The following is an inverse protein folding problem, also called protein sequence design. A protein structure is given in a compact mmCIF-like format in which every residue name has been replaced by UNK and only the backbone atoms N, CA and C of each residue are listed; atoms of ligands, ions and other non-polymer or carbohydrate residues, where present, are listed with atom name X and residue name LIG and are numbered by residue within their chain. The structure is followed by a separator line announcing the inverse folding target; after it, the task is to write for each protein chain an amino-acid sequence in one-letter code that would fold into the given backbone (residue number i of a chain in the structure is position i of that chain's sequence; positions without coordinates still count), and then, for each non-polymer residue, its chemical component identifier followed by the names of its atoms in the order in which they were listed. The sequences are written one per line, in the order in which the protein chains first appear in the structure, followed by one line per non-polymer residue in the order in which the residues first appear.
data_IF_983944249040
#
_entry.id   IF_983944249040
#
_cell.length_a   1.000
_cell.length_b   1.000
_cell.length_c   1.000
_cell.angle_alpha   90.00
_cell.angle_beta   90.00
_cell.angle_gamma   90.00
#
_symmetry.space_group_name_H-M   'P 1'
#
loop_
_entity.id
_entity.type
_entity.pdbx_description
1 polymer ?
#
# COMPACT_ATOMS: atom_id res chain seq x y z
N UNK A 1 25.54 6.04 -0.46
CA UNK A 1 26.29 4.62 -1.15
C UNK A 1 25.70 3.62 0.23
N UNK A 2 26.27 3.86 1.61
CA UNK A 2 25.76 2.63 2.61
C UNK A 2 24.04 2.66 2.50
N UNK A 3 23.39 3.27 2.48
CA UNK A 3 21.99 2.89 2.17
C UNK A 3 21.53 2.04 1.44
N UNK A 4 22.13 2.70 0.11
CA UNK A 4 22.31 1.90 -1.28
C UNK A 4 22.23 0.38 -1.40
N UNK A 5 23.93 0.23 -0.27
CA UNK A 5 23.93 -1.03 -0.18
C UNK A 5 23.28 -1.78 0.57
N UNK A 6 22.86 -1.07 1.74
CA UNK A 6 21.89 -1.62 2.96
C UNK A 6 20.84 -2.55 2.39
N UNK A 7 19.76 -1.29 1.51
CA UNK A 7 19.12 -1.59 0.51
C UNK A 7 18.83 -3.11 -0.19
N UNK A 8 20.36 -2.67 -1.46
CA UNK A 8 20.71 -3.88 -2.19
C UNK A 8 20.72 -5.28 -1.60
N UNK A 9 21.76 -5.11 0.17
CA UNK A 9 21.71 -6.26 0.19
C UNK A 9 20.43 -7.28 0.77
N UNK A 10 19.62 -5.97 1.62
CA UNK A 10 18.46 -6.65 2.18
C UNK A 10 17.46 -7.10 0.94
N UNK A 11 17.30 -6.86 -0.55
CA UNK A 11 16.44 -7.22 -1.30
C UNK A 11 16.79 -8.54 -1.91
N UNK A 12 18.66 -8.58 -1.54
CA UNK A 12 19.20 -9.85 -2.16
C UNK A 12 19.02 -11.48 -1.42
N UNK A 13 19.33 -10.54 -0.23
CA UNK A 13 18.67 -11.74 0.90
C UNK A 13 17.25 -12.26 0.89
N UNK A 14 16.28 -11.55 0.32
CA UNK A 14 14.16 -11.41 0.72
C UNK A 14 14.77 -12.25 -0.64
N UNK A 15 15.26 -12.14 -1.89
CA UNK A 15 15.37 -12.62 -3.17
C UNK A 15 16.02 -14.81 -3.07
N UNK A 16 16.81 -14.77 -2.23
CA UNK A 16 17.70 -15.51 -2.14
C UNK A 16 16.58 -16.40 -1.18
N UNK A 17 16.04 -16.22 0.00
CA UNK A 17 15.50 -16.77 0.61
C UNK A 17 14.15 -17.75 0.15
N UNK A 18 13.73 -16.51 -0.97
CA UNK A 18 12.27 -17.25 -1.73
C UNK A 18 13.04 -18.20 -2.89
N UNK A 19 13.74 -18.39 -3.16
CA UNK A 19 14.51 -19.21 -4.15
C UNK A 19 15.01 -20.65 -3.21
N UNK A 20 15.23 -20.05 -2.03
CA UNK A 20 16.17 -21.34 -0.82
C UNK A 20 14.87 -22.44 -0.60
N UNK A 21 13.56 -21.60 0.00
CA UNK A 21 12.30 -21.96 0.87
C UNK A 21 11.56 -22.82 -0.20
N UNK A 22 11.66 -23.88 -0.12
CA UNK A 22 10.22 -24.50 -0.88
C UNK A 22 9.15 -25.07 -0.31
N UNK A 23 9.62 -24.68 1.21
CA UNK A 23 7.67 -24.59 1.89
C UNK A 23 6.67 -23.67 1.55
N UNK A 24 5.63 -23.51 0.88
CA UNK A 24 4.92 -22.82 1.17
C UNK A 24 4.11 -21.96 1.96
N UNK A 25 4.63 -22.55 3.20
CA UNK A 25 4.37 -22.11 4.42
C UNK A 25 5.17 -20.84 4.89
N UNK A 26 6.20 -20.44 4.70
CA UNK A 26 7.69 -19.75 4.17
C UNK A 26 7.39 -19.33 3.56
N UNK A 27 7.02 -19.49 2.57
CA UNK A 27 7.07 -18.25 1.60
C UNK A 27 5.77 -17.80 1.35
N UNK A 28 4.84 -17.27 2.33
CA UNK A 28 3.53 -17.25 2.64
C UNK A 28 4.00 -16.24 3.88
N UNK A 29 4.71 -16.62 5.00
CA UNK A 29 5.39 -15.59 6.22
C UNK A 29 6.23 -14.59 5.61
N UNK A 30 6.76 -15.06 4.03
CA UNK A 30 7.27 -13.67 3.79
C UNK A 30 7.05 -12.92 2.94
N UNK A 31 6.19 -13.09 2.09
CA UNK A 31 5.00 -12.25 1.21
C UNK A 31 4.20 -11.60 2.53
N UNK A 32 3.74 -12.03 3.67
CA UNK A 32 3.18 -11.33 4.93
C UNK A 32 3.86 -10.44 5.61
N UNK A 33 5.31 -10.77 5.57
CA UNK A 33 6.24 -9.86 6.32
C UNK A 33 6.54 -8.38 5.38
N UNK A 34 6.63 -8.82 3.95
CA UNK A 34 6.94 -7.75 2.90
C UNK A 34 5.49 -6.82 2.92
N UNK A 35 4.26 -7.48 2.53
CA UNK A 35 2.91 -6.99 3.04
C UNK A 35 3.25 -5.62 3.90
N UNK A 36 3.06 -6.42 4.90
CA UNK A 36 3.28 -5.14 6.24
C UNK A 36 4.52 -4.00 6.32
N UNK A 37 5.36 -4.65 5.85
CA UNK A 37 6.60 -3.66 5.70
C UNK A 37 6.04 -2.29 4.95
N UNK A 38 5.25 -2.52 3.80
CA UNK A 38 5.27 -2.08 2.48
C UNK A 38 4.05 -1.06 3.11
N UNK A 39 3.22 -1.70 4.22
CA UNK A 39 1.60 -0.48 4.61
C UNK A 39 2.21 0.33 5.33
N UNK A 40 3.19 -0.15 6.13
CA UNK A 40 4.29 0.73 7.49
C UNK A 40 4.98 1.50 6.93
N UNK A 41 5.95 1.75 5.44
CA UNK A 41 6.50 2.70 5.14
C UNK A 41 5.18 3.94 4.29
N UNK A 42 4.11 3.19 3.83
CA UNK A 42 3.28 3.65 3.32
C UNK A 42 2.28 4.87 4.61
N UNK A 43 2.04 4.39 5.48
CA UNK A 43 2.03 5.50 6.61
C UNK A 43 3.07 6.25 7.12
N UNK A 44 4.19 5.58 7.09
CA UNK A 44 5.41 6.66 8.14
C UNK A 44 5.13 7.43 6.62
N UNK A 45 5.48 7.68 5.54
CA UNK A 45 5.46 8.56 4.94
C UNK A 45 4.15 9.65 4.97
N UNK A 46 2.86 9.55 5.26
CA UNK A 46 2.05 10.18 5.40
C UNK A 46 2.23 10.76 6.94
N UNK A 47 2.35 9.87 7.82
CA UNK A 47 2.17 10.12 9.43
C UNK A 47 3.53 11.02 9.32
N UNK A 48 5.00 10.39 9.32
CA UNK A 48 6.37 10.71 9.41
C UNK A 48 6.68 12.08 8.53
N UNK A 49 6.34 12.09 7.15
CA UNK A 49 7.25 13.26 6.48
C UNK A 49 6.18 13.97 6.14
N UNK A 50 4.77 14.00 5.81
CA UNK A 50 3.28 14.33 5.53
C UNK A 50 2.94 15.07 7.10
N UNK A 51 3.26 14.90 8.17
CA UNK A 51 2.98 15.15 10.04
C UNK A 51 1.24 14.84 9.64
N UNK A 52 0.55 14.02 9.26
CA UNK A 52 -0.76 13.38 8.56
C UNK A 52 -1.03 12.54 9.17
N UNK A 53 -1.98 12.20 10.51
CA UNK A 53 -2.21 11.03 11.07
C UNK A 53 -3.21 10.23 9.84
N UNK A 54 -3.25 9.11 9.14
CA UNK A 54 -4.76 8.94 8.12
C UNK A 54 -4.96 7.12 8.80
N UNK A 55 -6.34 7.10 9.28
CA UNK A 55 -6.60 5.67 9.58
C UNK A 55 -7.47 5.01 8.89
N UNK A 56 -7.21 5.55 7.35
CA UNK A 56 -7.88 5.10 6.20
C UNK A 56 -7.11 4.33 5.64
N UNK A 57 -6.29 4.18 5.49
CA UNK A 57 -5.20 3.22 4.69
C UNK A 57 -5.93 2.04 4.29
N UNK A 58 -6.94 1.35 5.28
CA UNK A 58 -7.50 -0.04 4.49
C UNK A 58 -8.45 0.71 3.66
N UNK A 59 -9.10 1.99 3.64
CA UNK A 59 -10.05 2.21 2.51
C UNK A 59 -9.05 2.11 0.98
N UNK A 60 -7.76 2.89 0.88
CA UNK A 60 -7.16 2.97 -0.57
C UNK A 60 -6.57 1.62 -0.65
N UNK A 61 -6.01 0.58 0.02
CA UNK A 61 -5.85 -0.81 -0.01
C UNK A 61 -6.90 -1.76 -0.57
N UNK A 62 -8.28 -1.46 0.05
CA UNK A 62 -9.51 -2.06 -0.19
C UNK A 62 -9.98 -1.59 -1.77
N UNK A 63 -9.96 -0.65 -1.91
CA UNK A 63 -9.98 0.09 -3.49
C UNK A 63 -9.34 -0.51 -4.27
N UNK A 64 -7.50 -0.55 -3.65
CA UNK A 64 -7.15 -1.21 -4.99
C UNK A 64 -7.19 -2.79 -5.15
N UNK A 65 -7.23 -3.24 -3.93
CA UNK A 65 -7.66 -4.96 -4.07
C UNK A 65 -8.76 -4.95 -4.67
N UNK A 66 -9.86 -4.19 -4.80
CA UNK A 66 -11.38 -5.17 -5.76
C UNK A 66 -10.99 -4.15 -7.12
N UNK A 67 -10.00 -3.36 -7.21
CA UNK A 67 -10.36 -3.22 -8.72
C UNK A 67 -9.34 -4.27 -9.26
N UNK A 68 -8.48 -4.79 -8.45
CA UNK A 68 -7.10 -5.62 -9.28
C UNK A 68 -8.19 -6.65 -9.47
N UNK A 69 -9.07 -7.50 -8.46
CA UNK A 69 -9.88 -8.72 -8.42
C UNK A 69 -10.90 -8.66 -9.64
N UNK A 70 -11.56 -7.81 -9.74
CA UNK A 70 -12.23 -7.15 -10.92
C UNK A 70 -11.70 -7.20 -11.93
N UNK A 71 -10.66 -6.67 -12.49
CA UNK A 71 -9.95 -6.58 -13.70
C UNK A 71 -9.51 -7.93 -14.26
N UNK A 72 -9.38 -8.90 -13.10
CA UNK A 72 -8.55 -10.32 -13.30
C UNK A 72 -9.96 -11.11 -13.52
N UNK A 73 -10.97 -11.27 -12.75
CA UNK A 73 -11.96 -12.09 -12.67
C UNK A 73 -13.05 -11.93 -13.79
N UNK A 74 -13.19 -10.61 -13.81
CA UNK A 74 -14.15 -10.22 -14.79
C UNK A 74 -13.56 -9.52 -15.76
N UNK A 75 -12.58 -8.85 -16.60
CA UNK A 75 -12.08 -8.73 -17.40
C UNK A 75 -11.01 -9.38 -17.82
N UNK A 76 -10.90 -10.66 -17.48
CA UNK A 76 -9.70 -11.72 -18.28
C UNK A 76 -8.18 -10.73 -18.40
N UNK A 77 -7.75 -9.62 -17.40
CA UNK A 77 -6.84 -8.27 -17.75
C UNK A 77 -5.31 -9.73 -16.78
N UNK A 78 -4.25 -9.68 -17.67
CA UNK A 78 -2.78 -9.81 -16.81
C UNK A 78 -2.78 -9.53 -15.42
N UNK A 79 -2.29 -10.11 -14.81
CA UNK A 79 -1.86 -9.68 -13.38
C UNK A 79 -1.16 -8.40 -13.16
N UNK A 80 -0.81 -8.18 -13.96
CA UNK A 80 0.55 -6.95 -14.26
C UNK A 80 -0.28 -6.01 -14.41
N UNK A 81 -0.78 -5.62 -15.58
CA UNK A 81 -1.92 -4.95 -15.95
C UNK A 81 -3.10 -4.19 -14.87
N UNK A 82 -3.70 -5.62 -14.45
CA UNK A 82 -4.98 -5.32 -13.18
C UNK A 82 -3.63 -4.83 -12.25
N UNK A 83 -2.64 -4.96 -11.72
CA UNK A 83 -1.68 -3.97 -10.43
C UNK A 83 -1.67 -2.42 -10.82
N UNK A 84 -1.31 -2.22 -12.14
CA UNK A 84 -1.79 -0.51 -12.86
C UNK A 84 -2.68 -0.31 -12.36
N UNK A 85 -4.11 -0.75 -13.24
CA UNK A 85 -5.22 -0.48 -12.43
C UNK A 85 -6.07 -0.08 -11.14
N UNK A 86 -5.31 -1.05 -10.25
CA UNK A 86 -5.34 -1.21 -8.95
C UNK A 86 -4.65 -0.14 -8.36
N UNK A 87 -3.37 0.14 -8.62
CA UNK A 87 -2.64 1.61 -8.63
C UNK A 87 -3.35 2.45 -8.24
N UNK A 88 -3.81 3.02 -10.00
CA UNK A 88 -4.51 4.23 -10.40
C UNK A 88 -6.29 3.66 -9.94
N UNK A 89 -6.95 3.06 -9.15
CA UNK A 89 -8.30 3.26 -8.55
C UNK A 89 -8.08 4.08 -7.53
N UNK A 90 -6.96 2.97 -6.86
CA UNK A 90 -6.92 3.92 -5.13
C UNK A 90 -5.71 5.29 -5.38
N UNK A 91 -5.26 5.59 -6.21
CA UNK A 91 -4.72 6.86 -6.24
C UNK A 91 -5.88 8.09 -6.56
N UNK A 92 -6.88 7.68 -7.23
CA UNK A 92 -7.77 7.88 -7.74
C UNK A 92 -8.65 8.46 -6.33
N UNK A 93 -8.74 7.84 -5.71
CA UNK A 93 -9.47 7.76 -4.58
C UNK A 93 -8.65 8.54 -3.09
N UNK A 94 -7.67 8.34 -3.17
CA UNK A 94 -6.80 9.19 -2.50
C UNK A 94 -6.33 10.83 -3.29
N UNK A 95 -6.67 11.06 -4.15
CA UNK A 95 -6.91 12.59 -4.86
C UNK A 95 -8.15 13.11 -4.02
N UNK A 96 -8.90 12.25 -4.31
CA UNK A 96 -10.50 12.75 -4.27
C UNK A 96 -10.89 13.23 -2.55
N UNK A 97 -10.14 12.11 -1.27
CA UNK A 97 -10.55 12.33 -0.58
C UNK A 97 -9.23 13.19 0.17
N UNK A 98 -8.19 13.07 0.11
CA UNK A 98 -6.75 14.23 -0.04
C UNK A 98 -7.39 15.82 -0.50
N UNK A 99 -7.86 15.73 -1.52
CA UNK A 99 -8.70 17.23 -2.01
C UNK A 99 -9.61 17.49 -1.13
N UNK A 100 -10.53 16.40 -1.27
CA UNK A 100 -11.28 17.32 0.11
C UNK A 100 -11.02 17.90 1.30
N UNK A 101 -10.16 16.82 1.81
CA UNK A 101 -9.72 17.66 3.13
C UNK A 101 -8.76 18.42 3.32
N UNK A 102 -8.04 18.47 2.14
CA UNK A 102 -6.84 19.30 2.31
C UNK A 102 -7.21 20.81 1.88
N UNK A 103 -8.52 21.07 1.15
CA UNK A 103 -9.53 22.20 0.59
C UNK A 103 -9.98 22.51 1.56
N UNK A 104 -10.72 21.84 2.46
CA UNK A 104 -11.23 22.42 3.72
C UNK A 104 -10.27 22.72 5.15
N UNK A 105 -8.93 22.62 4.68
CA UNK A 105 -7.34 22.97 5.81
C UNK A 105 -7.52 22.14 6.90
N UNK A 106 -8.02 20.90 6.92
CA UNK A 106 -8.06 20.03 8.23
C UNK A 106 -7.00 19.05 8.30
N UNK A 107 -6.45 19.27 9.22
CA UNK A 107 -5.09 18.69 9.58
C UNK A 107 -4.99 17.86 10.99
N UNK A 108 -3.79 17.41 11.23
CA UNK A 108 -3.91 16.69 12.06
C UNK A 108 -4.98 15.23 12.74
N UNK A 109 -5.35 15.83 13.85
CA UNK A 109 -6.41 15.20 14.19
C UNK A 109 -7.80 14.51 13.56
N UNK A 110 -8.02 15.53 13.50
CA UNK A 110 -9.40 16.07 12.55
C UNK A 110 -8.67 15.25 10.83
N UNK A 111 -7.88 15.33 10.41
CA UNK A 111 -7.52 14.29 9.04
C UNK A 111 -7.71 12.87 9.38
N UNK A 112 -7.24 12.75 10.57
CA UNK A 112 -7.17 11.03 10.95
C UNK A 112 -9.46 10.86 10.86
N UNK A 113 -9.89 11.41 11.35
CA UNK A 113 -11.05 11.17 11.81
C UNK A 113 -11.75 10.99 10.52
N UNK A 114 -11.63 12.36 9.57
CA UNK A 114 -12.23 11.99 8.09
C UNK A 114 -11.73 11.01 7.58
N UNK A 115 -10.34 10.85 7.60
CA UNK A 115 -10.07 9.20 6.67
C UNK A 115 -10.62 7.90 6.98
N UNK A 116 -10.79 8.39 8.30
CA UNK A 116 -11.57 7.13 9.15
C UNK A 116 -13.29 6.91 8.57
N UNK A 117 -13.56 7.96 8.61
CA UNK A 117 -15.33 8.17 7.98
C UNK A 117 -15.31 7.54 6.59
N UNK A 118 -14.23 7.92 5.90
CA UNK A 118 -14.41 7.30 4.47
C UNK A 118 -13.95 5.90 4.51
N UNK A 119 -13.45 5.47 5.42
CA UNK A 119 -13.19 3.70 5.38
C UNK A 119 -14.46 2.78 6.01
N UNK A 120 -15.00 3.03 6.65
CA UNK A 120 -16.20 2.75 7.00
C UNK A 120 -17.00 2.63 5.95
#
# INVERSE_FOLDING_TARGET
MKDLVSIAAFTLVVALLTFVLDSGVALNFIMMALYATLLAQAWNILGGFGGQFSFGHALFFGCGAYAMAIAQLQGGVNAWLALVLAVAAASLVALLVGALTFRYGLKGSYFALVTLAFAE
#
